data_IF_813827225646
#
_entry.id   IF_813827225646
#
_cell.length_a   1.000
_cell.length_b   1.000
_cell.length_c   1.000
_cell.angle_alpha   90.00
_cell.angle_beta   90.00
_cell.angle_gamma   90.00
#
_symmetry.space_group_name_H-M   'P 1'
#
loop_
_entity.id
_entity.type
_entity.pdbx_description
1 polymer ?
#
# COMPACT_ATOMS: atom_id res chain seq x y z
N UNK A 1 -17.99 6.19 0.58
CA UNK A 1 -16.66 6.05 1.40
C UNK A 1 -15.55 5.24 0.14
N UNK A 2 -14.92 6.22 -0.22
CA UNK A 2 -13.31 5.87 -0.76
C UNK A 2 -12.66 4.83 0.07
N UNK A 3 -11.78 4.40 -0.50
CA UNK A 3 -10.29 3.73 0.01
C UNK A 3 -9.40 4.87 0.70
N UNK A 4 -9.73 5.88 -0.31
CA UNK A 4 -8.48 7.32 0.57
C UNK A 4 -9.39 8.05 1.35
N UNK A 5 -10.80 7.86 1.29
CA UNK A 5 -11.12 8.66 2.45
C UNK A 5 -11.58 7.90 3.56
N UNK A 6 -11.36 6.81 3.54
CA UNK A 6 -11.17 5.35 4.95
C UNK A 6 -9.75 5.41 5.20
N UNK A 7 -8.87 5.56 4.65
CA UNK A 7 -7.43 5.44 5.03
C UNK A 7 -7.08 7.56 5.97
N UNK A 8 -7.91 8.24 5.10
CA UNK A 8 -7.67 9.68 5.94
C UNK A 8 -8.38 9.38 7.21
N UNK A 9 -9.30 9.08 7.44
CA UNK A 9 -10.09 8.58 8.66
C UNK A 9 -9.66 7.98 9.99
N UNK A 10 -8.92 6.67 9.21
CA UNK A 10 -8.39 5.79 10.12
C UNK A 10 -6.87 6.39 10.20
N UNK A 11 -6.34 7.27 9.73
CA UNK A 11 -4.93 7.60 10.14
C UNK A 11 -5.42 9.47 11.71
N UNK A 12 -6.63 10.06 11.40
CA UNK A 12 -7.32 10.82 12.64
C UNK A 12 -7.06 9.45 13.54
N UNK A 13 -7.50 9.05 13.32
CA UNK A 13 -8.39 8.11 15.35
C UNK A 13 -7.10 7.11 15.51
N UNK A 14 -5.75 7.41 14.75
CA UNK A 14 -5.25 6.52 15.37
C UNK A 14 -4.48 6.59 17.12
N UNK A 15 -4.74 5.68 17.71
CA UNK A 15 -4.20 5.83 18.88
C UNK A 15 -2.82 6.52 19.13
N UNK A 16 -3.44 7.44 20.68
CA UNK A 16 -2.00 8.17 20.92
C UNK A 16 -1.31 7.86 22.13
N UNK A 17 -0.13 8.69 22.27
CA UNK A 17 0.80 8.35 23.47
C UNK A 17 1.43 9.81 23.80
N UNK A 18 1.97 9.69 24.94
CA UNK A 18 2.78 10.78 25.79
C UNK A 18 4.35 10.27 25.21
N UNK A 19 4.99 11.08 25.31
CA UNK A 19 6.67 10.42 25.25
C UNK A 19 7.24 12.17 25.86
N UNK A 20 8.60 11.61 26.21
CA UNK A 20 9.72 13.08 27.07
C UNK A 20 10.17 13.54 25.60
N UNK A 21 10.45 14.73 25.36
CA UNK A 21 10.71 15.57 24.05
C UNK A 21 11.36 16.93 24.70
N UNK A 22 13.09 16.86 24.57
CA UNK A 22 13.07 17.98 25.20
C UNK A 22 13.03 18.19 26.64
N UNK A 23 13.22 17.32 27.12
CA UNK A 23 13.20 17.16 29.07
C UNK A 23 11.16 17.55 29.16
N UNK A 24 10.21 17.88 28.79
CA UNK A 24 9.00 18.02 29.11
C UNK A 24 8.11 16.98 28.35
N UNK A 25 7.46 16.69 29.27
CA UNK A 25 6.27 15.30 28.66
C UNK A 25 5.45 16.25 27.20
N UNK A 26 5.76 15.52 26.22
CA UNK A 26 4.54 16.25 25.37
C UNK A 26 3.33 14.85 25.12
N UNK A 27 2.06 15.25 24.76
CA UNK A 27 1.07 14.10 24.27
C UNK A 27 0.82 14.37 22.59
N UNK A 28 0.04 13.34 22.32
CA UNK A 28 -0.33 13.20 20.99
C UNK A 28 0.13 12.60 19.69
N UNK A 29 1.33 12.04 20.07
CA UNK A 29 2.11 11.30 19.32
C UNK A 29 1.41 9.43 18.57
N UNK A 30 1.38 9.47 17.78
CA UNK A 30 0.60 8.25 17.32
C UNK A 30 1.79 6.97 17.70
N UNK A 31 1.37 6.04 18.32
CA UNK A 31 1.64 4.73 18.64
C UNK A 31 1.32 3.60 18.27
N UNK A 32 2.03 2.95 17.00
CA UNK A 32 1.89 2.39 16.12
C UNK A 32 2.70 1.13 17.22
N UNK A 33 3.23 0.88 18.30
CA UNK A 33 3.22 -0.33 18.92
C UNK A 33 2.85 -0.82 19.85
N UNK A 34 1.41 0.15 20.32
CA UNK A 34 0.36 -0.77 20.94
C UNK A 34 -0.41 -1.77 20.29
N UNK A 35 -1.38 -2.57 19.93
CA UNK A 35 -1.64 -3.49 19.93
C UNK A 35 -2.78 -3.42 18.84
N UNK A 36 -3.39 -1.76 19.06
CA UNK A 36 -4.65 -1.16 18.26
C UNK A 36 -4.18 -0.60 17.68
N UNK A 37 -2.50 0.45 17.75
CA UNK A 37 -1.48 0.75 16.41
C UNK A 37 -1.34 -0.21 15.54
N UNK A 38 -0.88 -1.34 15.61
CA UNK A 38 -0.59 -2.34 14.54
C UNK A 38 -1.91 -2.98 13.78
N UNK A 39 -2.82 -2.87 14.74
CA UNK A 39 -4.31 -3.09 13.96
C UNK A 39 -4.69 -2.38 13.18
N UNK A 40 -4.36 -0.54 13.14
CA UNK A 40 -4.43 0.06 12.39
C UNK A 40 -3.67 0.48 10.95
N UNK A 41 -2.53 0.09 11.17
CA UNK A 41 -1.33 0.20 10.32
C UNK A 41 -1.52 -0.71 9.67
N UNK A 42 -1.88 -2.44 9.45
CA UNK A 42 -2.36 -3.37 8.91
C UNK A 42 -3.45 -3.25 8.01
N UNK A 43 -4.62 -2.44 8.79
CA UNK A 43 -5.73 -2.05 7.97
C UNK A 43 -5.38 -0.87 7.19
N UNK A 44 -4.89 -0.08 7.36
CA UNK A 44 -4.39 1.07 6.42
C UNK A 44 -3.78 0.65 5.14
N UNK A 45 -2.93 -0.48 5.65
CA UNK A 45 -1.75 -1.48 4.39
C UNK A 45 -2.72 -2.17 3.50
N UNK A 46 -3.72 -2.75 4.49
CA UNK A 46 -4.64 -3.62 3.32
C UNK A 46 -5.65 -2.28 2.10
N UNK A 47 -6.08 -1.55 3.01
CA UNK A 47 -6.93 -0.30 1.98
C UNK A 47 -5.88 0.11 0.76
N UNK A 48 -4.78 0.62 1.36
CA UNK A 48 -3.81 1.16 0.31
C UNK A 48 -3.63 -0.11 -0.60
N UNK A 49 -3.29 -1.27 -0.54
CA UNK A 49 -3.26 -2.18 -1.55
C UNK A 49 -4.48 -2.17 -2.37
N UNK A 50 -5.59 -1.80 -2.13
CA UNK A 50 -7.22 -1.94 -2.72
C UNK A 50 -7.09 -0.61 -3.45
N UNK A 51 -6.20 0.30 -3.54
CA UNK A 51 -5.84 1.12 -4.50
C UNK A 51 -4.89 1.04 -5.82
N UNK A 52 -5.64 1.07 -6.99
CA UNK A 52 -4.98 0.73 -8.20
C UNK A 52 -3.94 1.23 -8.05
N UNK A 53 -2.67 0.74 -8.86
CA UNK A 53 -1.39 1.08 -9.05
C UNK A 53 -0.90 0.35 -10.13
N UNK A 54 -0.68 1.32 -11.38
CA UNK A 54 -0.25 1.38 -12.27
C UNK A 54 1.37 0.31 -12.66
N UNK A 55 0.95 -0.94 -13.19
CA UNK A 55 2.01 -2.00 -13.40
C UNK A 55 3.41 -1.02 -14.38
N UNK A 56 4.11 -1.94 -13.64
CA UNK A 56 5.96 -1.27 -14.25
C UNK A 56 6.36 -2.64 -15.49
N UNK A 57 6.58 -1.86 -16.15
CA UNK A 57 7.39 -2.54 -17.43
C UNK A 57 8.98 -2.95 -17.54
N UNK A 58 9.19 -3.59 -17.87
CA UNK A 58 11.14 -3.37 -17.71
C UNK A 58 11.77 -2.71 -18.71
N UNK A 59 10.78 -1.83 -19.86
CA UNK A 59 11.39 -1.25 -20.78
C UNK A 59 11.98 -2.19 -22.12
N UNK A 60 12.68 -1.71 -22.71
CA UNK A 60 13.15 -2.26 -24.26
C UNK A 60 14.02 -3.59 -24.24
N UNK A 61 14.70 -3.94 -23.05
CA UNK A 61 15.91 -4.96 -22.73
C UNK A 61 14.54 -6.37 -22.63
N UNK A 62 13.53 -5.89 -22.15
CA UNK A 62 12.66 -6.99 -22.24
C UNK A 62 11.25 -6.67 -22.24
N UNK A 63 10.81 -6.30 -23.45
CA UNK A 63 9.33 -5.15 -23.61
C UNK A 63 8.15 -5.84 -22.95
N UNK A 64 8.10 -7.55 -23.27
CA UNK A 64 7.32 -8.56 -22.75
C UNK A 64 6.72 -8.63 -21.47
N UNK A 65 8.02 -8.26 -20.58
CA UNK A 65 7.49 -8.82 -19.00
C UNK A 65 7.21 -7.27 -17.95
N UNK A 66 6.01 -7.82 -17.53
CA UNK A 66 5.31 -6.64 -16.60
C UNK A 66 5.55 -7.30 -15.19
N UNK A 67 5.70 -5.80 -14.25
CA UNK A 67 5.75 -6.48 -13.04
C UNK A 67 4.89 -5.87 -11.83
N UNK A 68 4.74 -6.26 -10.80
CA UNK A 68 3.82 -5.84 -9.75
C UNK A 68 4.44 -4.32 -9.14
N UNK A 69 3.91 -3.57 -9.07
CA UNK A 69 4.40 -2.23 -8.84
C UNK A 69 4.92 -1.90 -7.39
N UNK A 70 4.44 -2.76 -6.77
CA UNK A 70 4.86 -2.86 -5.00
C UNK A 70 5.41 -3.53 -4.88
N UNK A 71 5.57 -5.11 -5.23
CA UNK A 71 6.76 -6.16 -4.75
C UNK A 71 7.36 -6.81 -5.69
N UNK A 72 7.03 -5.88 -6.96
CA UNK A 72 8.17 -6.38 -8.01
C UNK A 72 8.01 -7.72 -8.52
N UNK A 73 7.33 -8.75 -8.43
CA UNK A 73 6.71 -9.84 -8.84
C UNK A 73 6.38 -9.68 -9.78
N UNK A 74 6.97 -11.13 -11.08
CA UNK A 74 6.44 -11.06 -12.49
C UNK A 74 4.77 -11.30 -12.76
N UNK A 75 4.46 -10.33 -13.23
CA UNK A 75 2.89 -10.60 -13.40
C UNK A 75 2.83 -11.10 -15.10
N UNK A 76 3.11 -10.66 -15.94
CA UNK A 76 3.04 -11.47 -17.03
C UNK A 76 4.69 -11.47 -18.02
N UNK A 77 4.86 -12.37 -18.81
CA UNK A 77 6.10 -12.59 -19.47
C UNK A 77 5.66 -12.86 -21.45
N UNK A 78 4.62 -13.04 -21.64
CA UNK A 78 4.02 -13.60 -22.94
C UNK A 78 3.85 -12.00 -23.59
N UNK A 79 4.41 -10.98 -23.46
CA UNK A 79 4.46 -9.70 -24.25
C UNK A 79 3.13 -9.69 -24.34
N UNK A 80 1.55 -9.32 -23.91
CA UNK A 80 0.61 -8.95 -23.87
C UNK A 80 0.06 -8.70 -22.35
N UNK A 81 -0.40 -7.37 -22.28
CA UNK A 81 -1.28 -7.09 -20.99
C UNK A 81 -1.77 -7.90 -20.44
N UNK A 82 -2.17 -8.97 -19.54
CA UNK A 82 -3.17 -9.50 -19.09
C UNK A 82 -3.86 -8.76 -18.50
N UNK A 83 -5.35 -8.25 -18.81
CA UNK A 83 -5.82 -7.02 -18.39
C UNK A 83 -6.94 -7.98 -17.40
N UNK A 84 -6.95 -9.73 -17.26
CA UNK A 84 -7.63 -10.16 -16.41
C UNK A 84 -6.89 -10.37 -14.56
N UNK A 85 -5.35 -10.28 -14.78
CA UNK A 85 -4.93 -9.97 -13.69
C UNK A 85 -5.38 -8.88 -13.01
N UNK A 86 -6.31 -8.93 -11.98
CA UNK A 86 -7.18 -7.88 -11.31
C UNK A 86 -5.81 -7.07 -9.88
N UNK A 87 -5.02 -8.10 -9.46
CA UNK A 87 -4.12 -8.05 -7.78
C UNK A 87 -3.01 -9.01 -8.36
N UNK A 88 -1.96 -8.30 -7.59
CA UNK A 88 -1.14 -9.31 -7.15
C UNK A 88 -0.75 -10.62 -6.62
N UNK A 89 -0.98 -11.48 -7.09
CA UNK A 89 -0.73 -12.90 -6.12
C UNK A 89 -0.07 -12.68 -5.31
N UNK A 90 1.48 -12.52 -4.96
CA UNK A 90 2.20 -12.37 -3.96
C UNK A 90 1.79 -11.09 -2.70
N UNK A 91 1.61 -10.34 -2.97
CA UNK A 91 1.59 -9.06 -2.14
C UNK A 91 -0.14 -8.48 -1.94
N UNK A 92 -1.09 -9.00 -2.90
CA UNK A 92 -2.48 -8.65 -2.71
C UNK A 92 -2.34 -6.90 -3.57
N UNK A 93 -1.37 -6.48 -4.10
CA UNK A 93 -2.04 -5.19 -4.63
C UNK A 93 -2.78 -5.08 -6.03
N UNK A 94 -3.58 -4.12 -5.96
CA UNK A 94 -4.62 -3.70 -7.01
C UNK A 94 -4.03 -3.19 -8.56
N UNK A 95 -3.80 -4.17 -9.67
CA UNK A 95 -3.22 -3.48 -11.00
C UNK A 95 -4.24 -2.56 -11.71
N UNK A 96 -3.28 -1.73 -12.26
CA UNK A 96 -3.75 -0.73 -13.20
C UNK A 96 -3.25 -0.84 -14.17
N UNK A 97 -3.86 -1.58 -15.35
CA UNK A 97 -3.21 -2.27 -16.87
C UNK A 97 -3.47 -0.72 -17.63
N UNK A 98 -4.07 0.31 -17.72
CA UNK A 98 -3.68 1.40 -18.32
C UNK A 98 -2.86 1.82 -18.56
N UNK A 99 -2.45 2.40 -20.17
CA UNK A 99 -1.47 3.04 -20.29
C UNK A 99 -1.28 4.08 -20.72
#
# INVERSE_FOLDING_TARGET
MTEIEAINEMSKMHPKTCKMVNGRLQGGFDDHKSDKGIAFDMAIQALEKQIPKKVKNSGERIPFEWYCPTCGELLCDDGYKDTDIKYCDQCGQALDWEV
#
